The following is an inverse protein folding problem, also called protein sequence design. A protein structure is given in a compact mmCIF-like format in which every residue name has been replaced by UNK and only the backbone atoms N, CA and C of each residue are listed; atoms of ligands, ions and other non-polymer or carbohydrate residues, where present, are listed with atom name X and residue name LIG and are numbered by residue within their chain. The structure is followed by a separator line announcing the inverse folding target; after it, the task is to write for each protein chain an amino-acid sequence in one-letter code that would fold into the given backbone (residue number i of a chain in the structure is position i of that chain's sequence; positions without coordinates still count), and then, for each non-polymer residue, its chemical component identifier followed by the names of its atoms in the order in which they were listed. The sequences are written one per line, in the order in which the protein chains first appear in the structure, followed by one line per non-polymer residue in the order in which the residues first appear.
data_IF_423823389154
#
_entry.id   IF_423823389154
#
_cell.length_a   1.000
_cell.length_b   1.000
_cell.length_c   1.000
_cell.angle_alpha   90.00
_cell.angle_beta   90.00
_cell.angle_gamma   90.00
#
_symmetry.space_group_name_H-M   'P 1'
#
loop_
_entity.id
_entity.type
_entity.pdbx_description
1 polymer ?
#
# COMPACT_ATOMS: atom_id res chain seq x y z
N UNK A 1 -7.30 -9.03 15.11
CA UNK A 1 -7.17 -10.67 15.15
C UNK A 1 -5.92 -11.01 15.56
N UNK A 2 -5.58 -11.56 16.99
CA UNK A 2 -4.54 -12.11 17.71
C UNK A 2 -3.92 -13.30 16.86
N UNK A 3 -2.80 -13.36 16.59
CA UNK A 3 -1.66 -14.52 16.28
C UNK A 3 -0.74 -15.09 16.88
N UNK A 4 -1.30 -15.91 18.26
CA UNK A 4 0.17 -16.53 18.57
C UNK A 4 1.31 -17.15 17.73
N UNK A 5 2.14 -16.56 17.80
CA UNK A 5 3.59 -17.38 16.36
C UNK A 5 4.91 -17.74 17.51
N UNK A 6 4.95 -18.62 17.05
CA UNK A 6 6.25 -19.18 17.44
C UNK A 6 7.59 -18.92 15.86
N UNK A 7 7.69 -18.31 15.77
CA UNK A 7 8.74 -18.09 14.39
C UNK A 7 9.90 -17.99 14.44
N UNK A 8 10.80 -18.94 14.15
CA UNK A 8 12.25 -19.23 14.34
C UNK A 8 12.83 -19.12 15.71
N UNK A 9 11.98 -20.01 16.39
CA UNK A 9 11.81 -20.28 18.57
C UNK A 9 11.58 -19.38 19.25
N UNK A 10 11.26 -17.85 18.60
CA UNK A 10 10.90 -17.06 19.29
C UNK A 10 9.62 -16.57 19.14
N UNK A 11 8.55 -16.76 19.96
CA UNK A 11 7.45 -16.52 20.98
C UNK A 11 6.80 -14.89 20.61
N UNK A 12 5.96 -14.35 19.96
CA UNK A 12 5.32 -13.59 19.22
C UNK A 12 3.92 -13.49 19.69
N UNK A 13 3.05 -12.34 20.03
CA UNK A 13 1.66 -11.81 19.90
C UNK A 13 1.64 -11.03 18.33
N UNK A 14 1.12 -11.68 17.48
CA UNK A 14 0.58 -10.72 16.05
C UNK A 14 -0.39 -10.56 16.10
N UNK A 15 -0.89 -9.09 15.26
CA UNK A 15 -2.11 -8.73 15.06
C UNK A 15 -1.53 -8.52 13.70
N UNK A 16 -3.46 -9.37 12.88
CA UNK A 16 -3.68 -8.59 11.77
C UNK A 16 -4.16 -7.26 11.65
N UNK A 17 -3.72 -6.35 10.79
CA UNK A 17 -4.39 -5.57 10.54
C UNK A 17 -5.29 -5.29 9.03
N UNK A 18 -6.75 -4.63 8.80
CA UNK A 18 -6.95 -3.27 10.33
C UNK A 18 -7.40 -4.85 11.36
N UNK A 19 -7.33 -4.32 12.72
CA UNK A 19 -7.35 -4.95 13.74
C UNK A 19 -9.05 -5.54 14.12
N UNK A 20 -9.99 -5.18 13.48
CA UNK A 20 -11.48 -5.13 13.72
C UNK A 20 -11.78 -6.64 12.64
N UNK A 21 -10.74 -7.24 12.03
CA UNK A 21 -11.20 -8.25 10.72
C UNK A 21 -11.85 -9.56 11.70
N UNK A 22 -12.93 -9.46 10.96
CA UNK A 22 -13.89 -10.87 11.64
C UNK A 22 -13.15 -12.00 10.96
N UNK A 23 -12.35 -12.18 9.95
CA UNK A 23 -12.21 -13.63 8.96
C UNK A 23 -11.08 -14.11 9.66
N UNK A 24 -11.33 -15.05 10.80
CA UNK A 24 -10.45 -15.91 11.72
C UNK A 24 -9.71 -16.76 10.95
N UNK A 25 -9.28 -16.85 9.90
CA UNK A 25 -8.31 -17.81 9.27
C UNK A 25 -7.59 -16.85 8.40
N UNK A 26 -7.37 -15.94 8.55
CA UNK A 26 -6.25 -14.67 8.40
C UNK A 26 -5.50 -14.55 9.01
N UNK A 27 -4.08 -14.75 9.32
CA UNK A 27 -3.11 -14.61 10.27
C UNK A 27 -2.24 -13.04 9.69
N UNK A 28 -1.40 -12.87 10.94
CA UNK A 28 -0.38 -11.80 10.42
C UNK A 28 1.04 -12.14 10.03
N UNK A 29 1.23 -13.24 10.09
CA UNK A 29 2.18 -13.95 9.22
C UNK A 29 1.77 -14.84 8.56
N UNK A 30 2.27 -16.02 7.43
CA UNK A 30 2.33 -17.01 6.81
C UNK A 30 3.61 -17.66 6.09
N UNK A 31 3.49 -19.04 6.04
CA UNK A 31 4.39 -19.81 6.18
C UNK A 31 5.57 -19.78 5.46
N UNK A 32 5.43 -18.62 4.31
CA UNK A 32 6.99 -18.35 4.09
C UNK A 32 7.72 -16.96 4.83
N UNK A 33 6.59 -16.28 5.80
CA UNK A 33 7.61 -15.33 6.74
C UNK A 33 8.32 -16.62 7.84
N UNK A 34 7.74 -17.66 8.16
CA UNK A 34 8.34 -18.59 9.02
C UNK A 34 9.55 -19.71 8.29
N UNK A 35 9.30 -19.94 7.08
CA UNK A 35 10.37 -20.62 6.11
C UNK A 35 11.84 -19.33 6.02
N UNK A 36 11.34 -18.41 5.92
CA UNK A 36 12.35 -17.19 5.39
C UNK A 36 13.09 -17.19 7.22
N UNK A 37 12.75 -16.98 7.87
CA UNK A 37 13.18 -16.79 9.53
C UNK A 37 14.17 -17.76 9.39
N UNK A 38 13.42 -19.15 9.27
CA UNK A 38 14.25 -20.46 9.89
C UNK A 38 15.18 -20.72 8.87
N UNK A 39 15.37 -20.15 7.65
CA UNK A 39 16.45 -20.45 7.16
C UNK A 39 17.73 -19.46 7.56
N UNK A 40 17.42 -18.13 7.37
CA UNK A 40 18.26 -16.87 7.78
C UNK A 40 19.07 -17.12 9.25
N UNK A 41 18.06 -17.92 10.00
CA UNK A 41 18.92 -18.03 11.90
C UNK A 41 19.73 -18.53 11.41
N UNK A 42 19.58 -19.56 10.59
CA UNK A 42 20.61 -21.07 10.23
C UNK A 42 22.29 -20.18 9.14
N UNK A 43 21.72 -19.67 7.86
CA UNK A 43 22.03 -19.92 7.38
C UNK A 43 23.02 -18.18 7.00
N UNK A 44 22.52 -17.24 7.74
CA UNK A 44 23.33 -16.14 8.25
C UNK A 44 23.29 -15.40 9.71
N UNK A 45 23.86 -16.40 10.80
CA UNK A 45 23.29 -16.51 11.89
C UNK A 45 24.18 -14.41 12.53
N UNK A 46 24.96 -14.57 11.67
CA UNK A 46 25.96 -13.10 12.45
C UNK A 46 25.39 -12.33 11.53
N UNK A 47 24.04 -11.47 10.51
CA UNK A 47 23.34 -10.59 10.27
C UNK A 47 23.43 -9.61 10.96
N UNK A 48 23.74 -8.66 11.12
CA UNK A 48 22.94 -7.53 12.12
C UNK A 48 22.67 -5.84 11.25
N UNK A 49 23.02 -6.17 10.12
CA UNK A 49 22.14 -5.00 9.45
C UNK A 49 21.95 -5.70 8.59
N UNK A 50 20.37 -5.33 7.91
CA UNK A 50 19.39 -6.42 7.74
C UNK A 50 18.40 -5.57 7.17
N UNK A 51 17.88 -5.55 5.67
CA UNK A 51 16.78 -4.54 4.58
C UNK A 51 15.88 -5.82 4.60
N UNK A 52 14.63 -5.21 5.16
CA UNK A 52 13.73 -5.80 4.92
C UNK A 52 12.68 -5.44 4.21
N UNK A 53 12.05 -5.84 3.05
CA UNK A 53 11.32 -5.39 1.88
C UNK A 53 9.76 -6.17 1.72
N UNK A 54 8.81 -5.47 2.65
CA UNK A 54 7.44 -6.06 2.47
C UNK A 54 7.14 -6.71 3.20
N UNK A 55 7.50 -6.28 4.55
CA UNK A 55 6.77 -7.15 5.73
C UNK A 55 5.60 -6.45 5.80
N UNK A 56 4.73 -7.24 5.91
CA UNK A 56 3.03 -7.06 5.92
C UNK A 56 2.64 -6.64 7.25
N UNK A 57 3.36 -7.34 8.58
CA UNK A 57 2.55 -7.08 9.86
C UNK A 57 3.56 -7.12 10.45
N UNK A 58 4.66 -6.83 10.27
CA UNK A 58 6.28 -6.93 10.99
C UNK A 58 6.79 -8.40 11.51
N UNK A 59 5.87 -9.19 11.03
CA UNK A 59 6.44 -10.36 11.38
C UNK A 59 7.93 -10.63 11.53
N UNK A 60 8.60 -10.70 10.18
CA UNK A 60 9.81 -10.52 10.33
C UNK A 60 10.88 -9.27 10.93
N UNK A 61 10.21 -8.69 11.21
CA UNK A 61 10.88 -7.29 11.80
C UNK A 61 10.65 -7.67 13.37
N UNK A 62 9.43 -7.91 13.54
CA UNK A 62 9.58 -8.29 15.16
C UNK A 62 10.18 -9.92 15.35
N UNK A 63 10.26 -10.46 14.92
CA UNK A 63 11.05 -11.49 15.53
C UNK A 63 12.35 -11.56 15.14
N UNK A 64 13.01 -10.76 14.49
CA UNK A 64 14.19 -10.31 14.46
C UNK A 64 14.66 -9.04 15.09
N UNK A 65 14.04 -8.42 15.69
CA UNK A 65 14.34 -6.66 16.83
C UNK A 65 14.33 -8.19 18.32
N UNK A 66 13.48 -9.07 18.42
CA UNK A 66 13.50 -10.08 19.59
C UNK A 66 14.98 -10.76 19.77
N UNK A 67 15.24 -11.07 18.58
CA UNK A 67 16.06 -12.17 18.66
C UNK A 67 17.54 -11.71 18.95
N UNK A 68 17.53 -10.05 18.28
CA UNK A 68 18.88 -9.35 18.27
C UNK A 68 18.64 -8.75 19.78
N UNK A 69 18.15 -8.95 20.27
CA UNK A 69 17.47 -7.43 21.63
C UNK A 69 19.05 -7.53 22.27
N UNK A 70 19.84 -8.30 22.75
CA UNK A 70 21.07 -8.56 23.67
C UNK A 70 22.26 -8.69 22.50
N UNK A 71 22.04 -8.21 21.24
CA UNK A 71 23.47 -7.48 20.25
C UNK A 71 23.80 -6.36 20.98
N UNK A 72 24.90 -5.74 21.48
CA UNK A 72 25.46 -4.58 21.34
C UNK A 72 25.04 -3.65 19.51
N UNK A 73 25.68 -4.32 18.61
CA UNK A 73 25.09 -3.61 17.27
C UNK A 73 24.54 -4.12 16.32
N UNK A 74 22.96 -3.73 15.65
CA UNK A 74 22.51 -4.14 14.88
C UNK A 74 21.52 -3.37 14.48
N UNK A 75 20.64 -3.47 13.23
CA UNK A 75 20.16 -2.58 13.07
C UNK A 75 19.26 -2.99 11.60
N UNK A 76 17.95 -2.71 11.76
CA UNK A 76 16.51 -3.24 10.96
C UNK A 76 16.14 -2.20 9.87
N UNK A 77 16.46 -2.16 8.65
CA UNK A 77 15.86 -0.91 8.04
C UNK A 77 14.43 -2.50 6.86
N UNK A 78 13.35 -1.40 7.86
CA UNK A 78 12.38 -1.92 6.62
C UNK A 78 11.52 -0.96 5.74
N UNK A 79 11.45 -1.48 4.29
CA UNK A 79 11.02 -0.47 3.45
C UNK A 79 9.58 -1.38 2.89
N UNK A 80 8.26 -0.52 2.78
CA UNK A 80 7.16 -1.04 2.24
C UNK A 80 6.43 0.07 1.95
N UNK A 81 5.61 0.09 0.62
CA UNK A 81 5.00 0.74 0.00
C UNK A 81 3.45 1.07 0.92
N UNK A 82 3.02 0.59 1.74
CA UNK A 82 1.95 0.69 2.24
C UNK A 82 2.19 1.00 3.85
N UNK A 83 1.44 2.34 3.97
CA UNK A 83 1.08 2.86 5.11
C UNK A 83 0.78 1.91 6.26
N UNK A 84 0.18 0.96 6.01
CA UNK A 84 -1.29 0.03 6.95
C UNK A 84 -0.11 -0.98 7.43
N UNK A 85 0.96 -1.47 6.49
CA UNK A 85 2.11 -2.30 6.80
C UNK A 85 2.81 -1.77 8.10
N UNK A 86 3.69 -0.21 7.45
CA UNK A 86 4.15 0.01 8.94
C UNK A 86 3.34 0.37 9.74
N UNK A 87 2.27 0.73 10.54
CA UNK A 87 1.18 0.94 11.20
C UNK A 87 1.43 -0.49 12.09
N UNK A 88 1.22 -1.43 11.31
CA UNK A 88 0.98 -2.99 11.98
C UNK A 88 2.06 -3.43 12.46
N UNK A 89 2.91 -3.32 12.06
CA UNK A 89 4.66 -3.43 12.43
C UNK A 89 4.66 -2.89 13.79
N UNK A 90 4.30 -1.01 13.76
CA UNK A 90 4.70 -0.55 15.01
C UNK A 90 3.67 -1.31 16.21
N UNK A 91 2.36 -0.92 15.93
CA UNK A 91 1.43 -1.91 16.66
C UNK A 91 2.17 -3.50 17.23
N UNK A 92 2.55 -4.12 16.31
CA UNK A 92 3.16 -5.42 17.02
C UNK A 92 4.62 -5.55 17.56
N UNK A 93 5.46 -4.33 17.62
CA UNK A 93 6.13 -4.22 18.01
C UNK A 93 5.81 -3.88 19.68
N UNK A 94 4.98 -3.01 19.84
CA UNK A 94 4.80 -2.71 20.83
C UNK A 94 3.94 -4.13 21.97
N UNK A 95 2.81 -4.64 20.96
CA UNK A 95 2.16 -6.19 22.10
C UNK A 95 3.26 -6.36 22.36
N UNK A 96 4.22 -6.51 21.93
CA UNK A 96 5.63 -7.60 22.30
C UNK A 96 6.74 -7.41 23.06
N UNK A 97 6.63 -5.57 23.34
CA UNK A 97 7.36 -4.90 24.81
C UNK A 97 8.66 -4.62 23.44
N UNK A 98 8.37 -4.32 22.34
CA UNK A 98 10.10 -3.85 21.74
C UNK A 98 9.63 -2.62 21.19
N UNK A 99 9.06 -1.86 21.10
CA UNK A 99 8.60 -0.26 20.62
C UNK A 99 10.09 0.83 20.73
N UNK A 100 10.79 -0.07 21.88
CA UNK A 100 12.30 0.56 21.87
C UNK A 100 13.09 0.73 21.07
N UNK A 101 12.61 0.14 20.14
CA UNK A 101 13.79 -0.37 18.82
C UNK A 101 13.27 0.88 17.61
N UNK A 102 11.97 1.53 17.47
CA UNK A 102 11.94 2.54 16.95
C UNK A 102 12.59 4.10 17.50
N UNK A 103 12.70 4.08 19.01
CA UNK A 103 13.02 4.89 19.31
C UNK A 103 14.46 5.38 19.78
N UNK A 104 15.29 3.55 19.54
CA UNK A 104 16.60 3.84 19.49
C UNK A 104 17.02 4.04 17.89
N UNK A 105 16.10 3.73 17.20
CA UNK A 105 16.54 3.71 15.80
C UNK A 105 17.28 2.56 15.07
N UNK A 106 16.75 1.36 16.16
CA UNK A 106 17.60 0.19 15.91
C UNK A 106 16.71 -0.54 14.59
N UNK A 107 15.13 0.13 14.76
CA UNK A 107 14.76 -0.27 13.43
C UNK A 107 14.06 0.98 12.55
N UNK A 108 13.88 1.06 11.49
CA UNK A 108 13.98 2.36 10.51
C UNK A 108 12.82 1.88 9.39
N UNK A 109 11.65 2.64 9.56
CA UNK A 109 10.90 2.40 8.61
C UNK A 109 10.77 3.59 7.28
N UNK A 110 10.92 3.07 6.30
CA UNK A 110 11.31 3.47 4.65
C UNK A 110 10.08 2.90 3.59
N UNK A 111 9.56 4.56 3.01
CA UNK A 111 8.87 4.07 1.96
C UNK A 111 9.13 3.24 0.91
N UNK A 112 8.68 3.44 -0.11
CA UNK A 112 9.09 2.47 -0.79
C UNK A 112 9.45 3.48 -2.04
N UNK A 113 9.66 4.60 -1.83
CA UNK A 113 10.16 5.25 -2.99
C UNK A 113 11.13 6.18 -2.17
N UNK A 114 11.80 6.26 -0.67
CA UNK A 114 12.64 6.44 0.11
C UNK A 114 14.23 5.82 -0.41
N UNK A 115 15.45 6.66 -0.30
CA UNK A 115 16.81 6.03 -0.41
C UNK A 115 16.71 4.89 0.86
N UNK A 116 17.50 3.83 -0.35
CA UNK A 116 18.15 2.19 0.32
C UNK A 116 19.41 2.96 0.86
N UNK A 117 19.46 2.18 2.32
CA UNK A 117 20.73 1.89 3.16
C UNK A 117 22.09 1.49 2.01
N UNK A 118 22.92 2.13 2.14
CA UNK A 118 24.24 2.12 1.40
C UNK A 118 24.48 0.85 1.20
N UNK A 119 24.50 0.49 2.77
CA UNK A 119 25.45 -0.90 3.09
C UNK A 119 24.41 -1.74 4.10
N UNK A 120 24.33 -3.04 4.08
CA UNK A 120 23.71 -3.98 5.13
C UNK A 120 24.11 -5.28 4.91
N UNK A 121 24.33 -6.41 5.59
CA UNK A 121 24.59 -7.87 5.74
C UNK A 121 23.63 -8.68 5.00
N UNK A 122 22.53 -7.88 4.67
CA UNK A 122 21.22 -9.73 4.36
C UNK A 122 20.04 -8.75 3.94
N UNK A 123 19.77 -8.52 2.94
CA UNK A 123 17.91 -8.42 2.21
C UNK A 123 17.24 -9.37 1.97
N UNK A 124 16.15 -9.19 2.85
CA UNK A 124 14.97 -9.82 3.07
C UNK A 124 13.70 -9.14 2.17
N UNK A 125 13.32 -10.15 1.32
CA UNK A 125 12.53 -9.75 0.41
C UNK A 125 11.12 -10.61 0.29
N UNK A 126 10.27 -10.37 1.03
CA UNK A 126 8.28 -10.97 0.77
C UNK A 126 8.48 -11.08 -1.12
N UNK A 127 8.14 -11.26 -1.60
CA UNK A 127 8.39 -10.98 -3.01
C UNK A 127 6.63 -10.73 -2.80
N UNK A 128 6.30 -9.40 -3.34
CA UNK A 128 5.29 -8.63 -4.11
C UNK A 128 3.94 -9.22 -5.10
N UNK A 129 3.02 -9.04 -4.44
CA UNK A 129 2.01 -9.05 -5.85
C UNK A 129 1.86 -8.92 -6.67
N UNK A 130 2.36 -7.77 -7.18
CA UNK A 130 3.16 -6.89 -8.38
C UNK A 130 4.01 -6.75 -8.54
N UNK A 131 4.32 -7.28 -9.69
CA UNK A 131 5.42 -7.36 -10.80
C UNK A 131 6.40 -6.29 -10.78
N UNK A 132 5.66 -5.35 -11.30
CA UNK A 132 6.10 -4.05 -11.15
C UNK A 132 6.77 -3.49 -9.91
N UNK A 133 6.33 -3.62 -8.80
CA UNK A 133 6.98 -3.15 -7.40
C UNK A 133 8.11 -4.47 -7.24
N UNK A 134 7.94 -5.67 -7.27
CA UNK A 134 9.74 -6.52 -7.25
C UNK A 134 10.69 -5.82 -8.41
N UNK A 135 9.91 -5.30 -9.45
CA UNK A 135 11.02 -4.85 -10.51
C UNK A 135 11.84 -3.24 -10.12
N UNK A 136 11.06 -2.72 -9.68
CA UNK A 136 11.25 -1.48 -8.53
C UNK A 136 12.16 -1.56 -8.04
N UNK A 137 11.88 -2.47 -6.82
CA UNK A 137 12.84 -2.73 -5.41
C UNK A 137 13.82 -3.31 -5.95
N UNK A 138 14.38 -4.40 -7.50
CA UNK A 138 15.20 -5.21 -7.43
C UNK A 138 15.90 -3.79 -8.01
N UNK A 139 15.36 -3.10 -8.98
CA UNK A 139 16.27 -1.91 -9.47
C UNK A 139 17.14 -1.41 -8.31
N UNK A 140 16.58 -0.63 -7.54
CA UNK A 140 16.89 0.31 -6.30
C UNK A 140 17.98 -0.96 -5.74
N UNK A 141 18.16 -2.16 -5.71
CA UNK A 141 18.18 -3.02 -4.82
C UNK A 141 20.02 -3.11 -5.87
N UNK A 142 19.68 -3.03 -7.33
CA UNK A 142 21.27 -3.05 -7.96
C UNK A 142 21.92 -2.11 -7.72
N UNK A 143 21.76 -1.24 -7.20
CA UNK A 143 23.01 0.75 -7.24
C UNK A 143 23.43 -0.18 -5.74
N UNK A 144 23.63 -1.20 -4.82
CA UNK A 144 23.94 -1.20 -3.83
C UNK A 144 25.25 -2.44 -3.95
N UNK A 145 26.03 -2.44 -3.55
CA UNK A 145 27.63 -3.43 -3.40
C UNK A 145 27.30 -4.28 -3.56
N UNK A 146 28.12 -4.60 -4.45
CA UNK A 146 27.91 -6.24 -4.98
C UNK A 146 28.32 -7.16 -4.01
N UNK A 147 27.29 -8.81 -4.04
CA UNK A 147 27.80 -9.40 -3.36
C UNK A 147 26.76 -9.22 -2.13
N UNK A 148 25.70 -8.85 -1.47
CA UNK A 148 25.04 -8.89 -0.79
C UNK A 148 23.72 -9.69 -0.64
N UNK A 149 24.15 -10.65 0.39
CA UNK A 149 22.90 -11.84 0.15
C UNK A 149 21.80 -11.74 0.31
N UNK A 150 20.88 -12.26 -0.78
CA UNK A 150 19.48 -11.95 -0.90
C UNK A 150 18.49 -13.10 -0.62
N UNK A 151 17.48 -13.31 0.46
CA UNK A 151 17.01 -14.18 0.47
C UNK A 151 14.99 -13.48 0.72
N UNK A 152 14.65 -14.28 -0.90
CA UNK A 152 13.42 -13.68 -1.15
C UNK A 152 12.29 -15.11 -0.40
N UNK A 153 10.71 -14.72 -0.34
CA UNK A 153 10.28 -15.57 -0.17
C UNK A 153 8.76 -15.15 -0.65
N UNK A 154 7.91 -16.24 -0.71
CA UNK A 154 6.78 -16.27 -1.35
C UNK A 154 5.98 -17.52 -1.43
N UNK A 155 4.77 -17.90 -1.50
CA UNK A 155 3.98 -18.94 -1.70
C UNK A 155 4.62 -19.20 -3.23
N UNK A 156 4.65 -21.02 -3.34
CA UNK A 156 5.47 -21.58 -4.19
C UNK A 156 4.66 -21.52 -5.31
N UNK A 157 3.09 -21.49 -5.52
CA UNK A 157 2.52 -20.76 -7.02
C UNK A 157 2.72 -19.85 -7.53
N UNK A 158 3.17 -18.45 -6.85
CA UNK A 158 3.58 -17.29 -6.80
C UNK A 158 4.78 -17.07 -7.46
N UNK A 159 5.56 -17.88 -7.04
CA UNK A 159 6.70 -17.98 -7.48
C UNK A 159 6.84 -18.28 -9.12
N UNK A 160 6.95 -17.60 -10.14
CA UNK A 160 6.80 -17.89 -11.56
C UNK A 160 7.89 -18.23 -11.98
N UNK A 161 7.71 -18.22 -13.38
CA UNK A 161 9.66 -18.05 -14.36
C UNK A 161 9.56 -16.95 -14.45
N UNK A 162 8.19 -15.62 -14.44
CA UNK A 162 8.55 -14.47 -14.85
C UNK A 162 9.68 -13.91 -13.51
N UNK A 163 8.88 -14.21 -12.21
CA UNK A 163 9.54 -13.83 -11.08
C UNK A 163 11.10 -13.87 -11.29
N UNK A 164 11.27 -15.17 -11.49
CA UNK A 164 13.05 -15.68 -11.18
C UNK A 164 13.88 -14.54 -12.62
N UNK A 165 12.91 -14.54 -13.45
CA UNK A 165 13.34 -13.21 -14.83
C UNK A 165 13.81 -12.08 -14.30
N UNK A 166 12.81 -11.93 -13.45
CA UNK A 166 13.40 -10.43 -13.01
C UNK A 166 14.47 -10.62 -12.09
N UNK A 167 14.32 -11.53 -11.27
CA UNK A 167 15.73 -11.62 -10.64
C UNK A 167 17.01 -11.55 -11.45
N UNK A 168 17.03 -12.45 -12.27
CA UNK A 168 18.02 -12.78 -13.38
C UNK A 168 18.54 -11.24 -14.03
N UNK A 169 17.43 -10.34 -14.11
CA UNK A 169 17.65 -9.46 -15.04
C UNK A 169 18.36 -8.09 -14.35
N UNK A 170 18.29 -7.98 -13.08
CA UNK A 170 18.45 -7.21 -12.02
C UNK A 170 19.80 -7.40 -11.23
N UNK A 171 19.62 -8.85 -10.65
CA UNK A 171 20.37 -9.65 -9.62
C UNK A 171 21.48 -10.49 -10.81
N UNK A 172 22.15 -11.21 -9.70
CA UNK A 172 22.84 -12.64 -9.86
C UNK A 172 21.88 -13.66 -9.99
N UNK A 173 22.02 -14.82 -11.29
CA UNK A 173 21.67 -15.45 -11.20
C UNK A 173 20.95 -16.54 -9.88
N UNK A 174 19.41 -16.45 -9.75
CA UNK A 174 18.74 -16.71 -8.61
C UNK A 174 18.73 -18.29 -8.63
N UNK A 175 18.79 -19.16 -7.61
CA UNK A 175 18.75 -20.16 -7.14
C UNK A 175 17.65 -20.28 -6.38
N UNK A 176 17.10 -21.81 -6.13
CA UNK A 176 15.37 -21.85 -5.76
C UNK A 176 15.53 -23.23 -4.63
N UNK A 177 14.93 -23.17 -3.30
CA UNK A 177 14.95 -23.87 -2.66
C UNK A 177 14.10 -25.36 -2.59
N UNK A 178 13.59 -26.28 -2.10
CA UNK A 178 11.88 -26.92 -2.32
C UNK A 178 11.23 -26.25 -1.62
N UNK A 179 10.22 -26.74 -2.03
CA UNK A 179 8.80 -26.45 -1.10
C UNK A 179 8.41 -26.59 -0.01
N UNK A 180 8.25 -26.10 0.99
CA UNK A 180 7.55 -25.79 2.43
C UNK A 180 6.73 -25.34 2.78
N UNK A 181 5.57 -26.25 3.01
CA UNK A 181 4.11 -25.68 3.35
C UNK A 181 3.64 -24.50 2.69
N UNK A 182 3.83 -25.30 1.35
CA UNK A 182 3.36 -24.22 0.34
C UNK A 182 4.24 -23.27 0.17
N UNK A 183 5.30 -23.02 0.58
CA UNK A 183 5.99 -21.31 0.62
C UNK A 183 7.80 -22.06 -0.31
N UNK A 184 7.51 -20.95 -1.04
CA UNK A 184 9.50 -21.28 -2.01
C UNK A 184 10.58 -20.17 -1.27
N UNK A 185 11.83 -20.56 -1.25
CA UNK A 185 12.54 -19.32 -1.17
C UNK A 185 13.41 -19.05 -2.28
N UNK A 186 13.88 -17.29 -2.71
CA UNK A 186 14.81 -17.42 -3.64
C UNK A 186 16.08 -16.68 -3.37
N UNK A 187 17.12 -17.30 -3.66
CA UNK A 187 18.43 -17.41 -3.04
C UNK A 187 19.39 -16.38 -4.17
N UNK A 188 19.90 -15.04 -3.98
CA UNK A 188 20.49 -14.21 -5.36
C UNK A 188 21.65 -13.42 -4.33
N UNK A 189 22.43 -12.61 -5.01
CA UNK A 189 23.21 -11.77 -4.41
C UNK A 189 23.28 -10.27 -5.30
N UNK A 190 23.35 -9.42 -4.52
CA UNK A 190 23.38 -8.24 -5.78
C UNK A 190 24.68 -7.91 -6.30
N UNK A 191 24.50 -7.48 -7.59
CA UNK A 191 25.34 -7.38 -8.96
C UNK A 191 26.67 -6.48 -8.67
N UNK A 192 26.06 -5.13 -7.62
CA UNK A 192 26.72 -4.09 -7.61
C UNK A 192 26.87 -2.89 -9.44
N UNK A 193 25.86 -3.66 -9.99
CA UNK A 193 25.67 -2.54 -11.35
C UNK A 193 24.46 -2.31 -11.48
N UNK A 194 24.48 -1.19 -11.34
CA UNK A 194 22.68 0.12 -11.23
C UNK A 194 22.66 -0.50 -12.75
N UNK A 195 20.85 -1.05 -12.45
CA UNK A 195 20.15 -1.16 -13.97
C UNK A 195 18.66 -0.66 -13.22
N UNK A 196 18.66 0.39 -14.17
CA UNK A 196 17.25 1.08 -14.54
C UNK A 196 16.05 0.35 -14.70
N UNK A 197 14.71 0.42 -14.09
CA UNK A 197 13.34 -0.25 -14.50
C UNK A 197 12.29 1.15 -15.20
N UNK A 198 11.38 1.13 -15.80
CA UNK A 198 10.68 1.59 -16.24
C UNK A 198 9.85 2.66 -15.82
N UNK A 199 10.08 2.53 -14.66
CA UNK A 199 9.09 3.39 -13.71
C UNK A 199 9.76 4.84 -13.71
N UNK A 200 8.39 5.77 -13.11
CA UNK A 200 7.00 5.80 -13.77
C UNK A 200 6.81 5.44 -15.35
N UNK A 201 5.56 5.11 -15.42
CA UNK A 201 5.07 4.88 -16.73
C UNK A 201 4.22 5.55 -16.96
N UNK A 202 3.93 6.10 -17.92
CA UNK A 202 3.08 7.31 -18.16
C UNK A 202 2.23 7.32 -19.63
N UNK A 203 1.03 7.66 -19.85
CA UNK A 203 0.13 7.64 -20.89
C UNK A 203 -0.86 9.19 -20.78
N UNK A 204 -1.37 9.30 -22.24
CA UNK A 204 -2.11 9.80 -21.85
C UNK A 204 -3.70 10.03 -21.61
N UNK A 205 -4.38 11.02 -20.83
CA UNK A 205 -5.52 10.56 -20.19
C UNK A 205 -6.85 10.91 -21.51
N UNK A 206 -7.63 9.96 -22.13
CA UNK A 206 -8.33 10.38 -23.15
C UNK A 206 -9.81 11.35 -23.20
N UNK A 207 -9.78 12.30 -23.85
CA UNK A 207 -10.90 13.64 -24.16
C UNK A 207 -10.09 14.64 -23.11
N UNK A 208 -8.72 14.68 -22.77
CA UNK A 208 -7.96 15.99 -22.31
C UNK A 208 -6.80 16.11 -22.51
N UNK A 209 -6.54 17.08 -22.37
CA UNK A 209 -4.78 17.83 -22.50
C UNK A 209 -3.74 16.71 -21.46
N UNK A 210 -4.38 15.93 -20.55
CA UNK A 210 -3.93 15.56 -19.21
C UNK A 210 -2.42 14.47 -19.86
N UNK A 211 -1.75 14.03 -19.24
CA UNK A 211 -0.56 12.89 -19.07
C UNK A 211 -0.78 12.44 -17.76
N UNK A 212 -0.66 10.87 -17.48
CA UNK A 212 -1.00 10.20 -16.06
C UNK A 212 -0.04 9.16 -16.38
N UNK A 213 0.77 9.93 -14.66
CA UNK A 213 2.24 9.19 -14.55
C UNK A 213 2.24 8.16 -13.46
N UNK A 214 2.26 7.44 -13.15
CA UNK A 214 2.39 5.77 -12.39
C UNK A 214 3.62 5.45 -11.87
N UNK A 215 3.40 5.33 -11.13
CA UNK A 215 4.61 4.23 -9.88
C UNK A 215 4.04 3.03 -9.89
N UNK A 216 5.41 2.11 -9.59
CA UNK A 216 5.36 0.54 -9.42
C UNK A 216 4.09 -0.02 -9.21
N UNK A 217 3.75 0.01 -8.18
CA UNK A 217 2.71 -0.23 -7.11
C UNK A 217 1.35 0.18 -7.64
N UNK A 218 0.83 1.23 -8.11
CA UNK A 218 -0.12 1.88 -8.88
C UNK A 218 -1.34 1.24 -8.85
N UNK A 219 -2.29 1.13 -8.62
CA UNK A 219 -3.82 0.62 -9.03
C UNK A 219 -3.69 0.67 -11.01
N UNK A 220 -4.34 0.08 -11.79
CA UNK A 220 -4.60 0.11 -13.52
C UNK A 220 -3.08 1.15 -14.13
N UNK A 221 -2.05 1.03 -13.41
CA UNK A 221 -0.61 1.69 -13.94
C UNK A 221 -0.54 1.68 -15.21
N UNK A 222 -1.16 0.55 -15.60
CA UNK A 222 -0.67 0.82 -17.41
C UNK A 222 -1.70 1.31 -18.29
N UNK A 223 -3.19 1.64 -17.56
CA UNK A 223 -4.07 2.36 -18.57
C UNK A 223 -5.29 3.16 -17.52
N UNK A 224 -6.11 3.84 -18.45
CA UNK A 224 -7.21 4.39 -17.00
C UNK A 224 -8.39 3.17 -17.13
N UNK A 225 -8.57 2.97 -15.32
CA UNK A 225 -9.27 2.42 -14.82
C UNK A 225 -10.66 2.23 -15.42
N UNK A 226 -11.72 1.03 -16.05
CA UNK A 226 -13.01 1.13 -16.65
C UNK A 226 -13.87 2.21 -15.56
N UNK A 227 -13.78 1.73 -14.17
CA UNK A 227 -14.47 2.25 -13.17
C UNK A 227 -13.87 3.67 -13.02
N UNK A 228 -13.16 4.08 -12.96
CA UNK A 228 -12.39 5.28 -12.98
C UNK A 228 -13.08 6.27 -14.32
N UNK A 229 -13.03 5.91 -14.85
CA UNK A 229 -13.93 6.34 -16.78
C UNK A 229 -15.03 6.38 -16.13
N UNK A 230 -15.96 5.46 -15.84
CA UNK A 230 -17.53 5.86 -15.77
C UNK A 230 -17.39 6.90 -14.85
N UNK A 231 -17.12 6.91 -13.59
CA UNK A 231 -17.07 7.48 -12.09
C UNK A 231 -17.16 9.50 -12.92
N UNK A 232 -15.54 9.43 -13.76
CA UNK A 232 -15.83 11.17 -14.52
C UNK A 232 -16.52 11.44 -14.71
N UNK A 233 -17.68 10.93 -15.67
CA UNK A 233 -18.95 11.08 -15.93
C UNK A 233 -19.99 12.11 -14.59
N UNK A 234 -19.45 11.79 -13.44
CA UNK A 234 -19.97 12.16 -12.40
C UNK A 234 -19.79 13.23 -11.11
N UNK A 235 -18.57 13.53 -11.71
CA UNK A 235 -18.20 14.78 -11.08
C UNK A 235 -18.40 15.76 -10.93
N UNK A 236 -18.44 16.66 -9.76
CA UNK A 236 -18.59 17.65 -9.70
C UNK A 236 -18.47 18.92 -10.15
N UNK A 237 -18.61 20.10 -10.70
CA UNK A 237 -18.43 21.28 -11.46
C UNK A 237 -19.02 22.40 -10.88
N UNK A 238 -18.52 23.28 -11.18
CA UNK A 238 -19.28 24.85 -10.49
C UNK A 238 -17.48 25.50 -9.78
N UNK A 239 -18.38 26.39 -9.17
CA UNK A 239 -17.26 27.76 -9.21
C UNK A 239 -17.27 28.03 -7.36
N UNK A 240 -18.05 27.25 -6.39
CA UNK A 240 -18.10 27.24 -5.21
C UNK A 240 -16.89 26.69 -4.23
N UNK A 241 -16.54 27.14 -3.61
CA UNK A 241 -15.32 26.78 -2.86
C UNK A 241 -15.50 25.17 -2.08
N UNK A 242 -14.67 24.77 -2.01
CA UNK A 242 -15.33 22.95 -1.62
C UNK A 242 -13.65 22.12 -1.40
N UNK A 243 -13.40 21.64 0.05
CA UNK A 243 -12.56 21.03 0.48
C UNK A 243 -13.10 19.43 0.12
N UNK A 244 -12.34 18.91 -0.79
CA UNK A 244 -13.00 17.58 -1.41
C UNK A 244 -11.56 17.00 -0.80
N UNK A 245 -11.81 15.54 -0.69
CA UNK A 245 -11.17 14.64 -0.59
C UNK A 245 -11.38 13.53 -1.86
N UNK A 246 -10.23 13.18 -2.36
CA UNK A 246 -10.15 11.68 -3.30
C UNK A 246 -9.41 10.77 -2.00
N UNK A 247 -10.58 9.57 -1.98
CA UNK A 247 -10.31 8.65 -1.07
C UNK A 247 -9.73 7.45 -1.50
N UNK A 248 -8.38 7.04 -1.35
CA UNK A 248 -7.96 5.55 -2.12
C UNK A 248 -7.44 6.45 -3.45
N UNK A 249 -7.02 8.01 -3.39
CA UNK A 249 -6.85 8.60 -4.87
C UNK A 249 -5.69 7.15 -6.27
N UNK A 250 -5.04 6.48 -6.05
CA UNK A 250 -4.57 5.99 -6.85
C UNK A 250 -3.73 6.77 -7.26
N UNK A 251 -3.65 6.89 -8.90
CA UNK A 251 -2.72 7.77 -9.64
C UNK A 251 -3.49 9.30 -9.58
N UNK A 252 -4.17 9.51 -8.70
CA UNK A 252 -4.68 10.75 -8.17
C UNK A 252 -6.02 10.87 -9.61
N UNK A 253 -5.98 10.22 -11.10
CA UNK A 253 -7.20 10.80 -11.63
C UNK A 253 -8.26 11.46 -11.27
N UNK A 254 -9.06 11.30 -10.24
CA UNK A 254 -10.47 11.51 -9.92
C UNK A 254 -10.01 12.70 -9.16
N UNK A 255 -8.99 13.27 -8.70
CA UNK A 255 -8.36 14.26 -7.60
C UNK A 255 -8.61 15.58 -8.60
N UNK A 256 -7.46 14.58 -9.83
CA UNK A 256 -7.00 15.90 -10.75
C UNK A 256 -8.34 16.36 -12.13
N UNK A 257 -8.96 15.43 -12.13
CA UNK A 257 -10.42 15.77 -12.69
C UNK A 257 -11.40 16.78 -11.95
N UNK A 258 -11.34 16.23 -10.79
CA UNK A 258 -12.14 17.47 -9.69
C UNK A 258 -11.58 19.11 -9.69
N UNK A 259 -10.59 19.11 -9.20
CA UNK A 259 -9.41 20.13 -9.49
C UNK A 259 -9.85 20.63 -10.60
N UNK A 260 -9.66 19.95 -11.98
CA UNK A 260 -10.13 20.65 -12.89
C UNK A 260 -11.44 21.48 -13.51
N UNK A 261 -11.91 20.50 -13.06
CA UNK A 261 -13.71 21.07 -13.23
C UNK A 261 -14.85 22.28 -11.84
N UNK A 262 -13.48 22.37 -10.48
CA UNK A 262 -13.42 22.89 -9.76
C UNK A 262 -12.78 23.96 -9.17
N UNK A 263 -12.59 25.45 -9.95
CA UNK A 263 -11.42 26.06 -10.28
C UNK A 263 -11.48 26.65 -8.68
N UNK A 264 -12.46 26.72 -7.23
CA UNK A 264 -12.20 27.63 -6.61
C UNK A 264 -11.39 26.17 -4.98
N UNK A 265 -11.72 24.59 -5.64
CA UNK A 265 -11.25 23.88 -4.60
C UNK A 265 -10.62 23.50 -4.31
N UNK A 266 -10.57 23.26 -2.93
CA UNK A 266 -8.65 22.35 -2.55
C UNK A 266 -9.72 20.48 -2.23
N UNK A 267 -8.08 20.17 -2.81
CA UNK A 267 -8.21 18.41 -2.70
C UNK A 267 -6.82 18.21 -2.25
N UNK A 268 -7.27 17.11 -1.20
CA UNK A 268 -6.71 16.36 -0.58
C UNK A 268 -6.61 14.94 -0.81
N UNK A 269 -5.54 14.36 -1.63
CA UNK A 269 -5.27 13.04 -2.14
C UNK A 269 -4.96 12.05 -1.05
N UNK A 270 -5.63 11.11 -0.87
CA UNK A 270 -5.40 9.95 0.60
C UNK A 270 -5.41 8.64 0.37
N UNK A 271 -4.03 8.23 -0.13
CA UNK A 271 -3.77 6.44 -0.19
C UNK A 271 -2.92 6.00 0.74
N UNK A 272 -3.39 4.52 0.89
CA UNK A 272 -1.98 4.10 1.60
C UNK A 272 -1.06 3.90 1.12
N UNK A 273 -0.80 3.92 -0.20
CA UNK A 273 0.37 4.01 -1.02
C UNK A 273 1.45 4.80 -1.07
N UNK A 274 2.55 4.89 -0.64
CA UNK A 274 3.39 5.78 -0.96
C UNK A 274 3.74 6.33 -2.32
N UNK A 275 3.48 5.22 -3.61
CA UNK A 275 3.65 5.16 -4.70
C UNK A 275 2.42 5.96 -4.89
N UNK A 276 0.70 5.40 -4.62
CA UNK A 276 -0.10 6.25 -5.13
C UNK A 276 -0.18 7.54 -5.44
N UNK A 277 -0.18 8.17 -3.68
CA UNK A 277 0.15 9.58 -3.35
C UNK A 277 1.40 10.38 -3.58
N UNK A 278 2.49 9.68 -4.40
CA UNK A 278 3.44 10.31 -4.90
C UNK A 278 3.47 10.39 -6.61
N UNK A 279 2.35 9.12 -7.27
CA UNK A 279 2.11 9.28 -8.47
C UNK A 279 0.60 10.41 -8.75
N UNK A 280 -0.30 10.60 -7.38
CA UNK A 280 -0.87 11.95 -7.65
C UNK A 280 -0.73 13.12 -7.18
N UNK A 281 0.63 13.35 -6.51
CA UNK A 281 1.57 14.56 -6.67
C UNK A 281 2.16 14.86 -8.06
N UNK A 282 2.66 14.14 -8.91
CA UNK A 282 3.38 14.22 -10.58
C UNK A 282 2.56 14.06 -10.93
N UNK A 283 0.87 14.05 -11.36
CA UNK A 283 -0.24 14.43 -11.86
C UNK A 283 -0.36 15.40 -11.62
N UNK A 284 -0.69 16.10 -10.57
CA UNK A 284 -1.39 17.48 -10.68
C UNK A 284 -0.16 18.44 -10.76
N UNK A 285 1.12 18.04 -10.29
CA UNK A 285 2.14 19.29 -10.79
C UNK A 285 2.30 19.04 -12.36
N UNK A 286 2.21 18.03 -13.29
CA UNK A 286 2.66 17.78 -14.46
C UNK A 286 1.36 18.86 -15.31
N UNK A 287 0.07 18.68 -14.55
CA UNK A 287 -0.93 18.71 -15.17
C UNK A 287 -1.40 20.01 -15.19
N UNK A 288 -1.34 20.45 -13.83
CA UNK A 288 -1.86 21.87 -13.14
C UNK A 288 -0.85 22.36 -12.91
N UNK A 289 0.60 22.83 -12.52
CA UNK A 289 1.20 23.26 -11.65
C UNK A 289 0.97 24.00 -11.19
N UNK A 290 -0.17 25.19 -11.39
CA UNK A 290 -0.85 26.29 -11.00
C UNK A 290 -1.54 26.38 -9.49
N UNK A 291 -2.38 24.95 -9.92
CA UNK A 291 -2.75 24.35 -8.92
C UNK A 291 -2.46 23.61 -7.47
N UNK A 292 -1.37 23.22 -7.51
CA UNK A 292 -0.59 22.45 -6.83
C UNK A 292 -0.33 22.60 -4.99
N UNK A 293 -1.15 23.88 -4.74
CA UNK A 293 -0.80 25.01 -3.79
C UNK A 293 -2.33 24.72 -3.48
N UNK A 294 -3.06 24.15 -3.85
CA UNK A 294 -4.56 24.19 -3.65
C UNK A 294 -4.72 22.24 -3.33
N UNK A 295 -3.83 21.67 -3.63
CA UNK A 295 -3.71 20.63 -3.29
C UNK A 295 -2.82 19.52 -1.83
N UNK A 296 -3.44 19.02 -0.87
CA UNK A 296 -2.97 17.90 -0.22
C UNK A 296 -2.51 16.47 -0.41
N UNK A 297 -1.25 15.67 -0.15
CA UNK A 297 -1.36 14.13 -0.59
C UNK A 297 -0.99 13.58 0.69
N UNK A 298 -1.51 12.63 1.25
CA UNK A 298 -1.86 12.21 2.49
C UNK A 298 -1.48 10.54 2.36
N UNK A 299 -0.27 10.36 2.80
CA UNK A 299 -0.07 8.58 3.13
C UNK A 299 -0.74 8.46 4.51
N UNK A 300 -2.22 7.69 4.08
CA UNK A 300 -2.87 7.19 5.42
C UNK A 300 -3.67 6.12 5.31
N UNK A 301 -3.68 5.11 6.60
CA UNK A 301 -4.95 4.21 6.27
C UNK A 301 -6.17 4.85 6.16
N UNK A 302 -7.14 4.92 4.96
CA UNK A 302 -8.11 5.97 5.04
C UNK A 302 -8.06 7.08 5.59
N UNK A 303 -8.65 7.72 6.38
CA UNK A 303 -9.20 8.97 6.65
C UNK A 303 -8.74 8.75 8.34
N UNK A 304 -8.09 7.71 8.94
CA UNK A 304 -7.91 7.72 10.37
C UNK A 304 -7.10 9.21 10.54
N UNK A 305 -7.26 9.68 11.92
CA UNK A 305 -7.17 11.03 12.48
C UNK A 305 -7.45 12.11 11.63
N UNK A 306 -8.69 12.10 10.54
CA UNK A 306 -9.03 13.33 10.20
C UNK A 306 -10.36 13.38 11.08
N UNK A 307 -10.10 15.06 11.03
CA UNK A 307 -11.20 16.09 12.14
C UNK A 307 -12.28 15.49 11.31
N UNK A 308 -13.71 15.52 12.08
CA UNK A 308 -14.91 15.88 11.85
C UNK A 308 -15.22 17.18 11.31
N UNK A 309 -16.08 17.22 10.48
CA UNK A 309 -16.29 18.65 9.58
C UNK A 309 -15.76 18.84 8.63
N UNK A 310 -14.74 18.65 9.13
CA UNK A 310 -13.54 19.00 7.71
C UNK A 310 -13.76 19.10 6.15
N UNK A 311 -14.33 18.41 5.66
CA UNK A 311 -14.96 18.10 4.53
C UNK A 311 -15.68 18.56 3.84
N UNK A 312 -16.03 18.75 2.31
CA UNK A 312 -17.56 19.17 1.74
C UNK A 312 -18.00 18.01 1.11
N UNK A 313 -16.92 17.61 0.15
CA UNK A 313 -16.73 16.19 -0.70
C UNK A 313 -16.29 14.91 -0.25
N UNK A 314 -16.06 13.68 -0.05
CA UNK A 314 -15.17 13.15 -0.45
C UNK A 314 -15.93 11.88 -1.42
N UNK A 315 -14.74 11.75 -2.74
CA UNK A 315 -14.70 10.97 -3.63
C UNK A 315 -14.08 9.72 -3.62
N UNK A 316 -15.17 8.39 -3.97
CA UNK A 316 -14.22 7.25 -3.24
C UNK A 316 -14.19 6.56 -4.40
N UNK A 317 -12.99 5.43 -5.21
CA UNK A 317 -13.35 4.22 -5.72
C UNK A 317 -12.99 3.37 -5.09
N UNK A 318 -13.69 2.56 -3.97
CA UNK A 318 -13.03 1.55 -2.59
C UNK A 318 -12.33 0.19 -3.88
N UNK A 319 -11.23 -0.25 -3.24
CA UNK A 319 -10.61 -1.26 -3.96
C UNK A 319 -11.66 -2.41 -4.00
N UNK A 320 -11.44 -3.11 -5.28
CA UNK A 320 -12.15 -4.34 -5.35
C UNK A 320 -10.86 -5.97 -6.05
N UNK A 321 -11.38 -6.41 -4.81
CA UNK A 321 -10.52 -7.69 -5.68
C UNK A 321 -11.50 -9.27 -5.25
N UNK A 322 -10.92 -10.17 -5.56
CA UNK A 322 -11.77 -11.53 -5.65
C UNK A 322 -11.95 -11.98 -4.09
N UNK A 323 -10.99 -11.39 -3.06
CA UNK A 323 -11.07 -11.95 -1.67
C UNK A 323 -11.88 -10.68 -0.62
N UNK A 324 -13.02 -10.62 -1.26
CA UNK A 324 -14.83 -9.83 -1.04
C UNK A 324 -14.97 -9.45 0.43
N UNK A 325 -14.47 -10.49 1.61
CA UNK A 325 -14.35 -10.08 2.58
C UNK A 325 -13.45 -9.20 2.91
N UNK A 326 -11.93 -9.07 2.73
CA UNK A 326 -11.28 -8.08 3.47
C UNK A 326 -12.04 -6.87 1.99
N UNK A 327 -12.08 -6.85 0.69
CA UNK A 327 -12.45 -5.74 0.28
C UNK A 327 -13.52 -5.02 0.56
N UNK A 328 -14.98 -5.73 1.42
CA UNK A 328 -15.70 -5.19 1.95
C UNK A 328 -15.49 -4.32 3.14
N UNK A 329 -14.69 -5.09 3.86
CA UNK A 329 -14.55 -4.36 5.44
C UNK A 329 -13.75 -3.16 5.18
N UNK A 330 -12.78 -3.17 3.93
CA UNK A 330 -12.06 -1.99 3.83
C UNK A 330 -13.02 -0.72 3.03
N UNK A 331 -13.55 -1.19 2.25
CA UNK A 331 -15.07 -0.05 2.34
C UNK A 331 -15.58 0.52 2.91
N UNK A 332 -16.04 -0.50 3.81
CA UNK A 332 -16.93 -0.17 4.93
C UNK A 332 -16.32 0.94 5.91
N UNK A 333 -14.68 0.58 6.35
CA UNK A 333 -14.25 1.56 6.64
C UNK A 333 -14.23 3.14 6.11
N UNK A 334 -13.70 2.75 5.03
CA UNK A 334 -14.01 4.32 4.34
C UNK A 334 -14.93 5.09 4.48
N UNK A 335 -16.17 4.28 4.26
CA UNK A 335 -17.82 4.88 4.44
C UNK A 335 -17.76 5.76 5.74
N UNK A 336 -17.26 4.66 7.05
CA UNK A 336 -17.08 5.74 8.19
C UNK A 336 -16.58 6.54 8.28
N UNK A 337 -15.49 6.56 8.24
CA UNK A 337 -14.64 7.37 8.64
C UNK A 337 -14.94 8.85 7.35
N UNK A 338 -15.31 8.43 6.15
CA UNK A 338 -15.90 9.52 5.61
C UNK A 338 -16.74 10.48 5.97
N UNK A 339 -17.88 9.58 6.15
CA UNK A 339 -19.55 10.14 6.80
C UNK A 339 -18.76 10.85 8.30
N UNK A 340 -17.76 10.36 9.13
CA UNK A 340 -16.98 11.13 10.24
C UNK A 340 -16.31 12.87 9.97
N UNK A 341 -15.81 12.43 8.82
CA UNK A 341 -15.53 13.75 8.10
C UNK A 341 -15.64 14.77 7.55
N UNK A 342 -16.76 14.13 7.15
CA UNK A 342 -17.41 15.42 6.18
C UNK A 342 -18.47 16.27 7.12
N UNK A 343 -19.05 17.46 6.68
CA UNK A 343 -19.99 18.52 7.56
C UNK A 343 -21.24 18.07 7.65
N UNK A 344 -22.02 18.77 8.13
CA UNK A 344 -23.06 18.80 8.14
C UNK A 344 -23.67 19.02 6.66
N UNK A 345 -24.21 18.08 5.72
CA UNK A 345 -24.54 18.72 4.15
C UNK A 345 -23.71 18.23 3.22
N UNK A 346 -22.25 17.68 3.60
CA UNK A 346 -21.26 17.66 2.95
C UNK A 346 -21.57 16.39 2.19
N UNK A 347 -21.04 15.48 1.46
CA UNK A 347 -21.43 14.54 0.33
C UNK A 347 -20.32 13.34 0.67
N UNK A 348 -21.03 12.09 0.52
CA UNK A 348 -20.11 10.70 0.13
C UNK A 348 -20.53 10.54 -0.83
N UNK A 349 -19.63 10.59 -2.16
CA UNK A 349 -20.00 10.34 -3.73
C UNK A 349 -18.80 8.71 -4.24
N UNK A 350 -19.43 8.11 -4.34
CA UNK A 350 -19.11 6.42 -4.51
C UNK A 350 -18.91 5.89 -6.26
N UNK A 351 -18.13 5.38 -6.79
CA UNK A 351 -18.78 4.17 -7.17
C UNK A 351 -18.32 2.46 -6.31
N UNK A 352 -18.96 1.94 -7.28
CA UNK A 352 -18.74 0.66 -7.26
C UNK A 352 -19.20 -0.69 -7.91
N UNK A 353 -18.73 -2.01 -8.23
CA UNK A 353 -19.40 -2.59 -8.85
C UNK A 353 -21.05 -3.29 -8.22
N UNK A 354 -21.92 -3.17 -9.47
CA UNK A 354 -23.08 -3.21 -8.95
C UNK A 354 -23.73 -4.43 -8.71
N UNK A 355 -22.97 -5.12 -8.42
CA UNK A 355 -23.14 -6.77 -7.33
C UNK A 355 -23.01 -6.69 -6.18
N UNK A 356 -22.08 -5.56 -5.53
CA UNK A 356 -21.70 -5.02 -4.14
C UNK A 356 -22.80 -4.14 -3.90
N UNK A 357 -23.44 -4.41 -2.55
CA UNK A 357 -24.56 -4.40 -1.53
C UNK A 357 -24.50 -2.53 -1.26
N UNK A 358 -23.68 -2.23 -2.23
CA UNK A 358 -23.25 -0.80 -0.97
C UNK A 358 -24.78 0.31 -1.23
N UNK A 359 -25.28 0.32 -1.87
CA UNK A 359 -26.73 1.23 -1.97
C UNK A 359 -27.19 0.95 -0.19
N UNK A 360 -27.45 -0.44 0.33
CA UNK A 360 -28.34 -0.56 1.47
C UNK A 360 -27.36 -0.14 2.76
N UNK A 361 -26.04 -0.29 2.37
CA UNK A 361 -25.17 0.17 3.46
C UNK A 361 -24.91 1.16 3.55
N UNK A 362 -24.59 2.31 2.64
CA UNK A 362 -24.94 3.72 2.59
C UNK A 362 -26.04 3.79 3.05
N UNK A 363 -27.49 3.36 2.80
CA UNK A 363 -29.04 4.13 2.77
C UNK A 363 -28.88 4.06 5.24
N UNK A 364 -28.14 2.88 5.45
CA UNK A 364 -28.25 2.48 7.00
C UNK A 364 -27.46 3.13 7.59
N UNK A 365 -26.24 3.72 6.63
CA UNK A 365 -25.38 4.89 7.07
C UNK A 365 -25.35 6.05 7.70
N UNK A 366 -25.99 6.55 6.35
CA UNK A 366 -26.11 7.95 6.36
C UNK A 366 -27.96 8.12 6.57
N UNK A 367 -28.62 7.53 6.54
CA UNK A 367 -29.99 7.68 6.44
C UNK A 367 -30.82 7.99 5.01
N UNK A 368 -29.84 7.61 3.95
CA UNK A 368 -30.10 8.11 2.59
C UNK A 368 -29.20 7.85 1.71
N UNK A 369 -29.42 7.31 0.56
CA UNK A 369 -28.32 7.18 -0.74
C UNK A 369 -28.99 7.29 -2.04
N UNK A 370 -28.64 7.88 -2.75
CA UNK A 370 -28.95 8.16 -4.19
C UNK A 370 -28.09 7.30 -5.21
N UNK A 371 -28.90 6.63 -6.10
CA UNK A 371 -27.90 6.25 -7.41
C UNK A 371 -27.97 7.65 -8.59
N UNK A 372 -27.13 7.88 -8.58
CA UNK A 372 -26.68 9.01 -9.54
C UNK A 372 -26.12 8.87 -11.11
N UNK A 373 -25.61 7.33 -11.00
CA UNK A 373 -25.37 6.60 -12.27
C UNK A 373 -25.11 4.90 -12.34
N UNK A 374 -25.24 4.23 -13.28
CA UNK A 374 -25.72 3.30 -13.44
C UNK A 374 -25.45 2.31 -14.90
N UNK A 375 -24.58 1.32 -15.03
CA UNK A 375 -24.26 0.78 -16.09
C UNK A 375 -24.41 -0.56 -15.89
N UNK A 376 -24.10 -1.83 -16.70
CA UNK A 376 -23.88 -2.75 -16.90
C UNK A 376 -22.91 -3.56 -15.79
N UNK A 377 -21.97 -2.88 -15.37
CA UNK A 377 -21.22 -3.05 -14.61
C UNK A 377 -20.66 -2.40 -13.22
N UNK A 378 -21.10 -1.29 -13.28
CA UNK A 378 -20.90 0.07 -12.22
C UNK A 378 -22.32 0.82 -11.64
N UNK A 379 -22.19 1.04 -10.35
CA UNK A 379 -23.07 1.90 -9.96
C UNK A 379 -22.24 2.98 -9.02
N UNK A 380 -22.31 4.36 -9.36
CA UNK A 380 -22.57 5.51 -9.00
C UNK A 380 -23.35 6.05 -7.47
N UNK A 381 -23.10 5.99 -6.68
CA UNK A 381 -23.90 6.28 -5.41
C UNK A 381 -23.25 7.68 -4.80
N UNK A 382 -24.39 8.35 -4.10
CA UNK A 382 -24.32 9.62 -3.30
C UNK A 382 -25.19 9.63 -2.43
N UNK A 383 -24.25 9.72 -1.02
CA UNK A 383 -24.81 10.17 0.23
C UNK A 383 -24.88 11.15 1.04
N UNK A 384 -25.85 11.93 1.82
CA UNK A 384 -25.77 13.52 2.52
C UNK A 384 -25.22 12.73 3.74
N UNK A 385 -24.49 14.05 4.60
CA UNK A 385 -24.73 13.84 5.99
C UNK A 385 -25.32 14.77 6.39
N UNK A 386 -26.45 14.44 7.32
CA UNK A 386 -27.66 15.36 7.63
C UNK A 386 -27.36 15.47 9.50
N UNK A 387 -26.13 14.65 10.03
CA UNK A 387 -26.39 14.99 11.15
C UNK A 387 -24.69 14.39 11.67
#
# INVERSE_FOLDING_TARGET
MITDAVLAGTALTLHRFPLEQKNRSLQAWDAADEYLLDHITTAYPDARDILILNDAFGALSCTLAARLKDHAQWHITQVSDSFVAQQATRHNLAENQLEWVLDETKLTQLDSLATLPEQCDLILIKVPKNAGLLQHQLSQLSHLAAGIPIVAAGKAKEIHTSTLKSFSHFMQPPTTSLAVKKSRLIFCTTTGKPVADKFPVSWALENTPFTIHNHANVFSRDSLDIGARFFMNYLPAGKKPLRVIDLGCGNGVIGLQTLARLPNAQVTFVDESAMAVASARENVTHNLSDRVDDCQFIQNDCLSDFSPNTADLVLCNPPFHQAQAITDHIAWQMFLQAKHTLRNGGELRIIGNRHLDYLDKLQRLFGNCKVIGNNKKFTVLSSIKRS
#
